data_IF_284741569173
#
_entry.id   IF_284741569173
#
_cell.length_a   1.000
_cell.length_b   1.000
_cell.length_c   1.000
_cell.angle_alpha   90.00
_cell.angle_beta   90.00
_cell.angle_gamma   90.00
#
_symmetry.space_group_name_H-M   'P 1'
#
loop_
_entity.id
_entity.type
_entity.pdbx_description
1 polymer ?
#
# COMPACT_ATOMS: atom_id res chain seq x y z
N UNK A 1 -13.23 -29.60 -18.40
CA UNK A 1 -12.30 -29.01 -19.16
C UNK A 1 -12.53 -27.56 -19.58
N UNK A 2 -11.36 -26.89 -19.33
CA UNK A 2 -11.38 -25.53 -18.92
C UNK A 2 -11.33 -24.57 -20.35
N UNK A 3 -12.60 -24.37 -20.46
CA UNK A 3 -12.20 -23.10 -21.88
C UNK A 3 -10.57 -22.19 -21.62
N UNK A 4 -9.85 -22.09 -22.26
CA UNK A 4 -8.93 -21.02 -22.61
C UNK A 4 -9.71 -19.86 -22.66
N UNK A 5 -9.74 -19.24 -21.37
CA UNK A 5 -10.00 -17.30 -21.38
C UNK A 5 -9.20 -17.15 -22.48
N UNK A 6 -9.97 -16.03 -23.34
CA UNK A 6 -8.66 -15.19 -23.95
C UNK A 6 -7.55 -14.28 -22.99
N UNK A 7 -6.80 -14.62 -23.80
CA UNK A 7 -5.28 -13.92 -22.82
C UNK A 7 -5.36 -12.64 -22.54
N UNK A 8 -6.00 -11.44 -22.82
CA UNK A 8 -6.37 -9.84 -22.85
C UNK A 8 -7.55 -10.04 -21.48
N UNK A 9 -8.66 -10.90 -21.92
CA UNK A 9 -9.84 -11.21 -20.76
C UNK A 9 -9.25 -11.27 -19.24
N UNK A 10 -7.84 -12.65 -19.67
CA UNK A 10 -7.36 -12.66 -18.03
C UNK A 10 -6.24 -11.70 -17.61
N UNK A 11 -5.93 -11.18 -18.42
CA UNK A 11 -5.33 -9.63 -17.87
C UNK A 11 -6.05 -8.95 -17.25
N UNK A 12 -7.30 -8.51 -17.79
CA UNK A 12 -7.78 -7.68 -17.39
C UNK A 12 -8.48 -7.82 -15.33
N UNK A 13 -8.59 -9.14 -15.83
CA UNK A 13 -9.24 -9.95 -13.98
C UNK A 13 -8.05 -9.96 -13.62
N UNK A 14 -6.96 -10.45 -13.60
CA UNK A 14 -6.11 -9.96 -13.14
C UNK A 14 -5.42 -8.40 -12.91
N UNK A 15 -5.41 -7.59 -13.17
CA UNK A 15 -5.50 -5.73 -13.16
C UNK A 15 -6.55 -5.77 -12.22
N UNK A 16 -7.84 -5.76 -12.14
CA UNK A 16 -9.27 -5.30 -11.68
C UNK A 16 -8.61 -6.14 -10.09
N UNK A 17 -8.60 -7.32 -10.03
CA UNK A 17 -8.44 -7.92 -8.31
C UNK A 17 -7.31 -7.48 -8.01
N UNK A 18 -5.95 -6.98 -8.32
CA UNK A 18 -5.04 -6.51 -7.69
C UNK A 18 -5.45 -4.85 -7.07
N UNK A 19 -6.03 -4.40 -8.19
CA UNK A 19 -6.48 -2.79 -7.59
C UNK A 19 -7.36 -2.86 -6.77
N UNK A 20 -8.48 -3.89 -6.86
CA UNK A 20 -9.68 -3.89 -5.52
C UNK A 20 -8.85 -5.09 -4.23
N UNK A 21 -7.56 -4.91 -4.18
CA UNK A 21 -7.21 -5.63 -3.14
C UNK A 21 -8.14 -6.84 -3.04
N UNK A 22 -8.70 -7.91 -3.74
CA UNK A 22 -9.20 -8.89 -3.37
C UNK A 22 -8.18 -10.07 -3.45
N UNK A 23 -8.92 -11.15 -2.71
CA UNK A 23 -8.12 -12.21 -2.28
C UNK A 23 -7.65 -13.14 -3.37
N UNK A 24 -6.17 -13.54 -3.54
CA UNK A 24 -5.50 -13.85 -4.86
C UNK A 24 -6.03 -15.26 -4.91
N UNK A 25 -7.28 -15.79 -3.70
CA UNK A 25 -7.61 -17.24 -3.94
C UNK A 25 -8.73 -17.07 -5.05
N UNK A 26 -9.55 -16.30 -4.67
CA UNK A 26 -10.56 -15.93 -5.35
C UNK A 26 -10.20 -15.52 -6.66
N UNK A 27 -9.44 -14.66 -6.98
CA UNK A 27 -9.01 -14.44 -8.81
C UNK A 27 -8.52 -15.55 -9.06
N UNK A 28 -7.56 -16.29 -8.73
CA UNK A 28 -6.67 -17.50 -9.05
C UNK A 28 -8.71 -18.33 -9.69
N UNK A 29 -9.76 -18.67 -8.90
CA UNK A 29 -10.29 -19.48 -9.08
C UNK A 29 -11.00 -19.06 -10.11
N UNK A 30 -11.46 -17.98 -10.30
CA UNK A 30 -12.59 -17.00 -11.46
C UNK A 30 -11.63 -17.21 -12.48
N UNK A 31 -10.19 -17.34 -12.86
CA UNK A 31 -9.24 -17.48 -13.72
C UNK A 31 -9.52 -19.11 -14.30
N UNK A 32 -9.96 -19.67 -13.70
CA UNK A 32 -9.33 -21.38 -12.99
C UNK A 32 -7.95 -21.60 -13.02
N UNK A 33 -6.90 -20.88 -12.46
CA UNK A 33 -5.67 -21.24 -12.24
C UNK A 33 -5.15 -21.43 -11.17
N UNK A 34 -4.07 -21.98 -10.96
CA UNK A 34 -2.81 -22.31 -9.61
C UNK A 34 -2.64 -20.43 -9.42
N UNK A 35 -2.63 -20.59 -7.68
CA UNK A 35 -2.35 -19.53 -7.22
C UNK A 35 -0.86 -18.94 -7.95
N UNK A 36 -0.25 -20.09 -7.63
CA UNK A 36 1.75 -20.11 -8.23
C UNK A 36 1.61 -19.26 -9.93
N UNK A 37 0.74 -20.14 -10.73
CA UNK A 37 0.59 -19.59 -11.93
C UNK A 37 0.12 -18.17 -12.57
N UNK A 38 -1.13 -17.63 -11.51
CA UNK A 38 -1.48 -16.50 -10.88
C UNK A 38 -0.81 -15.34 -10.83
N UNK A 39 0.25 -15.76 -9.61
CA UNK A 39 1.60 -15.23 -9.19
C UNK A 39 2.66 -14.02 -10.08
N UNK A 40 2.79 -15.63 -11.01
CA UNK A 40 3.74 -15.52 -12.06
C UNK A 40 3.55 -14.25 -13.59
N UNK A 41 1.81 -14.71 -13.57
CA UNK A 41 1.58 -13.82 -14.56
C UNK A 41 1.35 -12.40 -14.29
N UNK A 42 1.21 -11.97 -13.13
CA UNK A 42 1.08 -10.87 -12.58
C UNK A 42 2.12 -10.13 -12.20
N UNK A 43 3.22 -10.64 -12.31
CA UNK A 43 4.66 -10.25 -11.86
C UNK A 43 5.32 -9.78 -13.66
N UNK A 44 5.29 -10.84 -14.33
CA UNK A 44 4.93 -10.59 -15.37
C UNK A 44 4.44 -9.26 -16.49
N UNK A 45 3.01 -9.30 -15.75
CA UNK A 45 2.52 -7.93 -16.27
C UNK A 45 2.80 -7.16 -15.49
N UNK A 46 3.95 -6.86 -14.67
CA UNK A 46 4.12 -5.29 -13.74
C UNK A 46 2.86 -4.92 -12.55
N UNK A 47 2.12 -5.70 -12.05
CA UNK A 47 0.99 -5.01 -11.55
C UNK A 47 1.51 -5.91 -9.74
N UNK A 48 2.51 -6.47 -9.48
CA UNK A 48 3.13 -6.51 -8.59
C UNK A 48 4.74 -5.90 -8.29
N UNK A 49 4.74 -5.70 -6.85
CA UNK A 49 5.94 -5.00 -6.81
C UNK A 49 7.12 -5.56 -6.83
N UNK A 50 8.08 -4.76 -7.55
CA UNK A 50 9.65 -5.71 -7.74
C UNK A 50 10.14 -6.58 -6.28
N UNK A 51 10.65 -7.03 -6.76
CA UNK A 51 11.64 -7.71 -5.31
C UNK A 51 12.21 -6.12 -4.43
N UNK A 52 13.07 -5.33 -5.41
CA UNK A 52 13.23 -4.18 -4.78
C UNK A 52 12.19 -3.63 -3.73
N UNK A 53 11.43 -3.15 -4.87
CA UNK A 53 9.76 -2.42 -4.00
C UNK A 53 9.66 -3.35 -2.71
N UNK A 54 8.97 -4.87 -3.18
CA UNK A 54 8.58 -5.72 -1.82
C UNK A 54 9.35 -5.50 -0.51
N UNK A 55 11.01 -5.17 -0.84
CA UNK A 55 12.07 -5.46 0.02
C UNK A 55 12.06 -4.27 0.74
N UNK A 56 11.52 -3.08 -0.24
CA UNK A 56 11.74 -1.96 0.67
C UNK A 56 10.32 -1.44 1.41
N UNK A 57 9.58 -2.35 1.09
CA UNK A 57 8.02 -2.18 1.45
C UNK A 57 8.25 -2.95 3.16
N UNK A 58 9.22 -4.22 2.86
CA UNK A 58 9.31 -4.77 4.26
C UNK A 58 9.99 -4.18 5.06
N UNK A 59 11.16 -3.43 4.85
CA UNK A 59 12.22 -2.75 5.98
C UNK A 59 11.69 -0.99 6.33
N UNK A 60 10.45 -0.84 5.77
CA UNK A 60 9.55 -0.17 6.71
C UNK A 60 9.33 1.42 5.85
N UNK A 61 8.91 2.30 6.61
CA UNK A 61 8.23 3.53 5.88
C UNK A 61 9.66 4.44 5.66
N UNK A 62 9.69 4.43 4.52
CA UNK A 62 11.34 5.31 4.04
C UNK A 62 10.81 6.71 4.80
N UNK A 63 10.82 7.44 5.44
CA UNK A 63 10.86 8.75 5.86
C UNK A 63 11.58 9.57 4.94
N UNK A 64 10.86 10.59 4.71
CA UNK A 64 11.78 11.59 3.17
C UNK A 64 12.63 12.10 4.49
N UNK A 65 14.05 13.06 3.54
CA UNK A 65 14.72 13.31 4.24
C UNK A 65 14.41 14.66 5.37
N UNK A 66 13.70 15.61 4.51
CA UNK A 66 12.80 16.48 5.36
C UNK A 66 11.74 16.76 6.39
N UNK A 67 11.47 15.36 6.27
CA UNK A 67 10.67 15.09 7.44
C UNK A 67 11.76 13.55 8.44
N UNK A 68 12.95 13.64 8.42
CA UNK A 68 13.49 12.68 9.44
C UNK A 68 13.38 13.27 10.51
N UNK A 69 14.13 14.41 10.73
CA UNK A 69 13.60 15.10 12.38
C UNK A 69 12.45 15.23 13.07
N UNK A 70 11.39 15.57 12.36
CA UNK A 70 9.99 15.61 12.93
C UNK A 70 9.80 14.00 13.73
N UNK A 71 10.13 13.10 12.53
CA UNK A 71 9.89 11.56 12.83
C UNK A 71 10.53 10.99 14.14
N UNK A 72 12.07 10.99 14.15
CA UNK A 72 12.82 11.32 15.31
C UNK A 72 12.24 11.51 16.73
N UNK A 73 11.54 12.74 16.67
CA UNK A 73 11.41 13.11 17.35
C UNK A 73 10.15 12.65 17.88
N UNK A 74 9.44 12.41 17.19
CA UNK A 74 7.98 11.45 17.30
C UNK A 74 7.90 10.15 18.52
N UNK A 75 9.64 9.54 17.31
CA UNK A 75 9.28 8.29 18.49
C UNK A 75 10.41 8.41 19.51
N UNK A 76 11.10 9.42 19.90
CA UNK A 76 11.69 9.83 21.23
C UNK A 76 11.22 10.06 21.58
N UNK A 77 9.68 10.64 21.65
CA UNK A 77 8.70 11.50 23.15
C UNK A 77 7.82 10.70 23.53
N UNK A 78 7.57 9.58 22.06
CA UNK A 78 7.17 8.35 23.14
C UNK A 78 5.65 8.79 23.00
N UNK A 79 4.99 9.81 23.46
CA UNK A 79 3.90 9.84 23.61
C UNK A 79 3.28 11.87 23.17
N UNK A 80 2.74 11.63 22.16
CA UNK A 80 2.28 12.80 22.21
C UNK A 80 0.86 12.99 22.36
N UNK A 81 0.04 13.86 23.45
CA UNK A 81 -1.12 14.06 24.08
C UNK A 81 -1.74 14.26 22.94
N UNK A 82 -2.87 13.36 22.72
CA UNK A 82 -4.05 13.22 21.55
C UNK A 82 -4.55 14.52 21.10
N UNK A 83 -4.16 15.74 21.67
CA UNK A 83 -4.36 16.74 21.57
C UNK A 83 -3.31 17.62 20.53
N UNK A 84 -1.99 17.60 20.86
CA UNK A 84 -0.81 17.83 20.13
C UNK A 84 -0.89 17.11 18.72
N UNK A 85 -0.94 15.84 19.01
CA UNK A 85 -1.65 14.83 16.88
C UNK A 85 -2.96 15.50 16.59
N UNK A 86 -3.90 16.05 17.43
CA UNK A 86 -5.33 16.59 16.55
C UNK A 86 -4.67 18.30 15.79
N UNK A 87 -3.71 18.68 16.21
CA UNK A 87 -2.87 20.09 15.98
C UNK A 87 -2.23 19.63 15.40
N UNK A 88 -1.13 18.68 15.05
CA UNK A 88 -0.53 18.50 13.91
C UNK A 88 -1.25 18.04 12.79
N UNK A 89 -2.32 16.97 12.77
CA UNK A 89 -3.23 16.88 11.90
C UNK A 89 -4.19 17.50 11.26
N UNK A 90 -4.49 18.63 11.95
CA UNK A 90 -5.00 19.87 11.18
C UNK A 90 -6.41 19.63 11.62
N UNK A 91 -6.85 18.78 12.79
CA UNK A 91 -8.51 18.26 13.64
C UNK A 91 -8.56 19.42 14.19
N UNK A 92 -7.37 20.02 14.67
CA UNK A 92 -8.24 20.90 15.91
C UNK A 92 -7.00 22.36 15.32
N UNK A 93 -7.99 23.26 15.04
CA UNK A 93 -7.40 24.64 15.06
C UNK A 93 -6.96 25.52 16.43
N UNK A 94 -5.83 25.57 16.26
CA UNK A 94 -5.23 26.46 17.59
C UNK A 94 -5.40 28.06 17.01
N UNK A 95 -6.43 28.41 17.03
CA UNK A 95 -6.59 30.04 17.46
C UNK A 95 -5.40 30.50 17.46
N UNK A 96 -4.08 30.95 17.45
CA UNK A 96 -3.11 31.63 17.89
C UNK A 96 -3.59 32.92 18.09
N UNK A 97 -3.71 32.79 19.22
CA UNK A 97 -3.83 34.30 20.29
C UNK A 97 -2.20 35.29 20.04
N UNK A 98 -2.70 35.81 18.68
CA UNK A 98 -1.74 36.35 19.07
C UNK A 98 -1.58 37.41 19.34
N UNK A 99 -0.84 37.89 20.26
CA UNK A 99 -1.20 39.37 21.21
C UNK A 99 1.02 39.47 20.69
N UNK A 100 0.41 40.65 20.27
CA UNK A 100 1.46 41.54 20.00
C UNK A 100 2.39 41.51 21.55
#
# INVERSE_FOLDING_TARGET
>A
MNAKLNSEVRRKIILDGYVNNEPLKDIAARIGCSLASLKVTASKIGCTRTPKEAADFRRGFHIPENKRQDYYQLMNIGQYKARECAEILGLLTVQSSGNE
#
